data_IF_559046369219
#
_entry.id   IF_559046369219
#
_cell.length_a   1.000
_cell.length_b   1.000
_cell.length_c   1.000
_cell.angle_alpha   90.00
_cell.angle_beta   90.00
_cell.angle_gamma   90.00
#
_symmetry.space_group_name_H-M   'P 1'
#
loop_
_entity.id
_entity.type
_entity.pdbx_description
1 polymer ?
#
# COMPACT_ATOMS: atom_id res chain seq x y z
N UNK A 1 21.31 -21.63 -4.27
CA UNK A 1 20.59 -20.68 -3.08
C UNK A 1 21.27 -19.43 -3.13
N UNK A 2 20.81 -18.23 -3.71
CA UNK A 2 20.92 -17.00 -3.53
C UNK A 2 22.07 -16.27 -2.76
N UNK A 3 23.24 -15.98 -2.66
CA UNK A 3 23.57 -15.60 -1.30
C UNK A 3 23.05 -14.02 -0.52
N UNK A 4 22.27 -13.50 -1.32
CA UNK A 4 21.40 -12.18 -0.48
C UNK A 4 20.22 -12.36 -0.70
N UNK A 5 19.76 -13.95 -0.07
CA UNK A 5 18.58 -14.53 0.82
C UNK A 5 18.81 -14.63 1.73
N UNK A 6 20.27 -14.88 2.44
CA UNK A 6 20.55 -15.73 3.43
C UNK A 6 20.83 -14.69 4.89
N UNK A 7 19.73 -14.67 5.47
CA UNK A 7 19.43 -13.28 5.90
C UNK A 7 19.31 -13.90 7.74
N UNK A 8 20.00 -13.49 8.38
CA UNK A 8 19.79 -13.52 10.18
C UNK A 8 18.62 -12.75 10.12
N UNK A 9 17.77 -13.20 10.42
CA UNK A 9 16.44 -12.24 10.78
C UNK A 9 16.09 -11.88 12.33
N UNK A 10 16.26 -12.49 13.13
CA UNK A 10 16.91 -11.95 14.57
C UNK A 10 17.83 -10.86 14.85
N UNK A 11 19.01 -11.09 13.84
CA UNK A 11 19.53 -10.10 13.98
C UNK A 11 19.20 -8.85 13.15
N UNK A 12 18.56 -9.02 11.85
CA UNK A 12 17.79 -8.14 11.12
C UNK A 12 16.59 -7.08 11.98
N UNK A 13 16.32 -7.95 12.76
CA UNK A 13 14.67 -7.37 13.62
C UNK A 13 15.40 -6.49 14.46
N UNK A 14 16.34 -7.20 15.17
CA UNK A 14 16.65 -6.37 16.23
C UNK A 14 18.08 -5.11 15.63
N UNK A 15 18.42 -4.62 14.88
CA UNK A 15 19.19 -3.53 13.86
C UNK A 15 18.12 -2.79 13.23
N UNK A 16 16.77 -3.28 12.82
CA UNK A 16 15.67 -2.56 12.79
C UNK A 16 14.90 -1.51 13.20
N UNK A 17 14.91 -2.90 14.60
CA UNK A 17 13.96 -1.67 15.94
C UNK A 17 14.92 -0.81 16.99
N UNK A 18 16.04 -1.52 16.77
CA UNK A 18 17.64 0.07 17.33
C UNK A 18 17.26 1.24 16.25
N UNK A 19 17.44 0.81 15.29
CA UNK A 19 17.60 2.08 13.77
C UNK A 19 16.11 2.64 14.44
N UNK A 20 14.48 2.05 14.22
CA UNK A 20 13.67 3.30 14.42
C UNK A 20 13.80 3.60 15.81
N UNK A 21 14.06 2.93 17.28
CA UNK A 21 14.06 4.01 18.76
C UNK A 21 15.32 4.64 18.66
N UNK A 22 16.21 4.53 17.71
CA UNK A 22 16.97 6.04 17.28
C UNK A 22 16.78 7.23 16.49
N UNK A 23 15.83 7.10 15.69
CA UNK A 23 15.61 7.64 14.60
C UNK A 23 14.35 8.48 15.40
N UNK A 24 13.48 7.77 16.31
CA UNK A 24 12.58 8.18 17.32
C UNK A 24 13.20 9.54 18.17
N UNK A 25 13.97 8.99 18.97
CA UNK A 25 14.50 9.80 20.45
C UNK A 25 15.55 10.85 19.88
N UNK A 26 16.59 10.34 18.68
CA UNK A 26 17.37 11.46 18.19
C UNK A 26 17.01 12.33 17.07
N UNK A 27 15.99 12.02 16.03
CA UNK A 27 15.80 13.04 14.98
C UNK A 27 14.23 13.57 14.74
N UNK A 28 13.65 12.84 15.62
CA UNK A 28 12.19 13.13 15.66
C UNK A 28 11.42 13.46 16.71
N UNK A 29 12.18 13.48 18.26
CA UNK A 29 12.00 13.87 19.07
C UNK A 29 10.27 12.78 19.83
N UNK A 30 10.06 11.84 19.02
CA UNK A 30 8.63 11.51 19.37
C UNK A 30 8.88 10.17 20.06
N UNK A 31 7.78 9.76 21.12
CA UNK A 31 7.44 8.62 21.77
C UNK A 31 6.80 7.35 21.35
N UNK A 32 6.33 7.50 19.95
CA UNK A 32 5.50 6.05 19.13
C UNK A 32 5.51 6.92 18.24
N UNK A 33 4.69 5.67 17.44
CA UNK A 33 4.34 6.07 15.75
C UNK A 33 3.00 5.51 15.93
N UNK A 34 2.79 6.30 14.33
CA UNK A 34 1.36 5.94 13.94
C UNK A 34 1.71 4.97 12.59
N UNK A 35 1.00 4.14 12.18
CA UNK A 35 1.60 3.22 11.05
C UNK A 35 -0.54 3.44 10.29
N UNK A 36 0.08 3.19 9.24
CA UNK A 36 -0.74 3.08 8.34
C UNK A 36 -0.99 1.33 7.99
N UNK A 37 -2.24 0.87 7.77
CA UNK A 37 -2.45 -0.71 8.11
C UNK A 37 -3.33 -0.98 6.67
N UNK A 38 -2.56 -1.43 5.50
CA UNK A 38 -3.21 -2.01 4.48
C UNK A 38 -3.82 -3.04 4.23
N UNK A 39 -3.49 -4.47 5.10
CA UNK A 39 -3.64 -5.28 5.06
C UNK A 39 -2.82 -6.26 4.12
N UNK A 40 -1.73 -5.66 3.69
CA UNK A 40 -0.83 -5.90 2.78
C UNK A 40 0.20 -6.49 3.66
N UNK A 41 1.41 -7.54 2.53
CA UNK A 41 2.69 -7.73 3.54
C UNK A 41 3.29 -6.43 3.89
N UNK A 42 3.40 -5.65 3.40
CA UNK A 42 4.42 -4.96 3.90
C UNK A 42 4.17 -3.75 5.04
N UNK A 43 2.72 -3.16 5.10
CA UNK A 43 2.23 -2.79 6.13
C UNK A 43 2.16 -3.88 7.48
N UNK A 44 2.41 -4.64 7.24
CA UNK A 44 1.99 -5.65 8.22
C UNK A 44 3.41 -5.75 8.86
N UNK A 45 4.25 -6.60 8.29
CA UNK A 45 5.81 -6.46 9.19
C UNK A 45 6.44 -4.98 9.31
N UNK A 46 6.01 -3.52 8.64
CA UNK A 46 6.11 -2.33 9.08
C UNK A 46 5.50 -1.98 10.66
N UNK A 47 4.41 -2.45 10.83
CA UNK A 47 3.74 -2.85 12.23
C UNK A 47 4.10 -3.94 12.61
N UNK A 48 4.48 -5.09 12.55
CA UNK A 48 5.48 -5.81 13.54
C UNK A 48 6.25 -5.39 13.93
N UNK A 49 7.38 -4.99 13.15
CA UNK A 49 8.53 -4.41 13.58
C UNK A 49 8.40 -2.99 14.45
N UNK A 50 7.66 -2.29 14.65
CA UNK A 50 7.23 -1.05 15.29
C UNK A 50 6.47 -1.10 16.53
N UNK A 51 6.10 -2.51 16.55
CA UNK A 51 5.54 -3.12 17.84
C UNK A 51 6.73 -3.90 18.39
N UNK A 52 7.78 -4.74 17.98
CA UNK A 52 8.79 -5.01 18.84
C UNK A 52 10.01 -3.85 18.84
N UNK A 53 9.89 -3.39 18.04
CA UNK A 53 10.90 -1.81 18.80
C UNK A 53 10.60 -1.01 19.94
N UNK A 54 9.18 -0.78 20.21
CA UNK A 54 8.72 0.29 21.14
C UNK A 54 7.64 -0.42 22.01
N UNK A 55 6.90 -1.42 22.10
CA UNK A 55 5.62 -2.00 22.59
C UNK A 55 4.69 -1.35 21.86
N UNK A 56 3.54 -2.43 22.25
CA UNK A 56 2.36 -1.75 21.35
C UNK A 56 1.55 -0.53 22.00
N UNK A 57 1.82 -0.31 23.34
CA UNK A 57 1.24 1.16 23.86
C UNK A 57 1.95 2.19 22.98
N UNK A 58 2.83 2.58 22.57
CA UNK A 58 3.43 3.15 21.77
C UNK A 58 2.82 3.20 20.16
N UNK A 59 2.66 2.22 19.88
CA UNK A 59 2.38 2.16 18.46
C UNK A 59 0.61 2.41 18.11
N UNK A 60 0.65 3.17 17.18
CA UNK A 60 -1.18 3.48 16.63
C UNK A 60 -1.30 3.10 15.39
N UNK A 61 -2.71 2.03 15.19
CA UNK A 61 -2.43 1.86 13.77
C UNK A 61 -3.98 2.61 13.19
N UNK A 62 -3.76 2.96 12.16
CA UNK A 62 -5.07 3.82 10.92
C UNK A 62 -5.25 2.74 9.84
N UNK A 63 -6.45 2.15 9.77
CA UNK A 63 -6.60 1.60 8.49
C UNK A 63 -7.88 2.47 7.68
N UNK A 64 -7.72 2.71 6.53
CA UNK A 64 -8.28 3.77 5.69
C UNK A 64 -8.53 3.44 4.60
N UNK A 65 -9.88 2.50 4.61
CA UNK A 65 -10.16 1.84 3.53
C UNK A 65 -11.08 3.11 2.70
N UNK A 66 -10.81 2.41 1.22
CA UNK A 66 -11.82 3.47 0.06
C UNK A 66 -12.43 2.87 -0.43
N UNK A 67 -12.97 3.29 -1.67
CA UNK A 67 -14.60 3.14 -2.17
C UNK A 67 -14.38 1.41 -2.79
N UNK A 68 -13.10 1.13 -3.65
CA UNK A 68 -12.27 -0.18 -4.02
C UNK A 68 -11.69 -0.14 -3.04
N UNK A 69 -11.31 -0.69 -2.07
CA UNK A 69 -10.92 -1.79 -1.28
C UNK A 69 -11.36 -2.91 -0.49
N UNK A 70 -10.50 -4.07 -0.72
CA UNK A 70 -11.62 -5.31 -0.48
C UNK A 70 -11.73 -5.29 0.82
N UNK A 71 -12.84 -5.65 0.86
CA UNK A 71 -13.35 -6.27 2.55
C UNK A 71 -12.17 -7.17 3.21
N UNK A 72 -11.33 -8.11 2.57
CA UNK A 72 -10.78 -8.81 3.10
C UNK A 72 -9.58 -8.00 3.73
N UNK A 73 -9.27 -6.94 2.61
CA UNK A 73 -7.84 -6.29 2.82
C UNK A 73 -7.72 -5.23 4.39
N UNK A 74 -9.33 -5.06 4.81
CA UNK A 74 -9.76 -4.38 5.83
C UNK A 74 -9.85 -5.42 7.18
N UNK A 75 -10.50 -6.27 6.89
CA UNK A 75 -10.41 -7.78 7.86
C UNK A 75 -9.05 -8.29 8.57
N UNK A 76 -8.01 -8.46 7.54
CA UNK A 76 -6.50 -8.72 7.47
C UNK A 76 -6.26 -7.75 8.53
N UNK A 77 -6.23 -6.44 8.10
CA UNK A 77 -5.65 -5.44 8.33
C UNK A 77 -6.07 -5.13 10.35
N UNK A 78 -7.26 -5.10 10.57
CA UNK A 78 -8.03 -5.60 11.73
C UNK A 78 -7.44 -6.74 12.76
N UNK A 79 -7.16 -7.86 12.03
CA UNK A 79 -6.90 -9.27 12.86
C UNK A 79 -5.38 -8.57 13.36
N UNK A 80 -4.45 -8.24 12.13
CA UNK A 80 -3.06 -7.68 12.55
C UNK A 80 -3.43 -7.13 14.19
N UNK A 81 -3.72 -5.80 13.72
CA UNK A 81 -4.22 -5.14 14.94
C UNK A 81 -4.29 -5.65 15.91
N UNK A 82 -4.93 -5.96 16.25
CA UNK A 82 -5.93 -6.73 17.36
C UNK A 82 -4.61 -8.20 17.70
N UNK A 83 -3.99 -8.85 17.01
CA UNK A 83 -3.41 -9.64 17.54
C UNK A 83 -1.75 -8.55 17.99
N UNK A 84 -1.24 -8.01 17.32
CA UNK A 84 -0.42 -7.34 17.98
C UNK A 84 -0.64 -6.40 19.55
N UNK A 85 -2.41 -6.17 19.72
CA UNK A 85 -2.78 -5.76 20.67
C UNK A 85 -2.66 -4.43 20.57
N UNK A 86 -2.55 -3.73 19.36
CA UNK A 86 -2.14 -2.37 19.43
C UNK A 86 -3.08 -1.32 19.42
N UNK A 87 -3.50 -0.02 19.51
CA UNK A 87 -4.63 0.58 19.49
C UNK A 87 -4.73 1.66 18.24
N UNK A 88 -5.77 1.03 17.76
CA UNK A 88 -6.50 1.37 15.90
C UNK A 88 -7.47 2.05 15.94
N UNK A 89 -7.86 2.95 14.95
CA UNK A 89 -8.78 3.75 14.63
C UNK A 89 -9.30 2.96 12.68
N UNK A 90 -10.49 2.64 12.48
CA UNK A 90 -10.42 2.61 10.88
C UNK A 90 -11.42 4.07 10.40
N UNK A 91 -10.77 4.72 9.62
CA UNK A 91 -11.45 5.84 9.14
C UNK A 91 -12.01 5.57 7.40
N UNK A 92 -12.81 5.60 6.77
CA UNK A 92 -13.14 5.15 5.29
C UNK A 92 -12.58 6.87 4.88
N UNK A 93 -12.08 6.71 3.87
CA UNK A 93 -11.43 7.98 3.40
C UNK A 93 -11.94 8.42 1.71
N UNK A 94 -12.51 7.14 1.31
CA UNK A 94 -13.71 7.58 -0.10
C UNK A 94 -14.06 8.09 -0.52
N UNK A 95 -14.91 9.25 0.57
CA UNK A 95 -15.54 10.60 0.68
C UNK A 95 -14.70 11.92 0.31
N UNK A 96 -13.98 11.52 1.24
CA UNK A 96 -12.87 12.43 0.92
C UNK A 96 -12.04 12.76 -0.83
N UNK A 97 -11.86 11.15 -1.01
CA UNK A 97 -11.27 10.66 -1.98
C UNK A 97 -12.27 11.53 -3.24
N UNK A 98 -13.58 11.63 -2.78
CA UNK A 98 -14.52 11.81 -4.42
C UNK A 98 -14.61 13.25 -3.82
N UNK A 99 -14.49 13.93 -2.92
CA UNK A 99 -15.10 15.42 -2.81
C UNK A 99 -13.51 16.16 -3.45
N UNK A 100 -12.61 15.50 -3.71
CA UNK A 100 -11.67 15.97 -3.88
C UNK A 100 -11.17 15.85 -5.76
N UNK A 101 -11.66 15.19 -6.33
CA UNK A 101 -11.97 14.24 -7.05
C UNK A 101 -11.17 13.57 -7.88
N UNK A 102 -10.57 12.66 -7.11
CA UNK A 102 -9.45 11.66 -7.39
C UNK A 102 -9.87 10.75 -8.59
N UNK A 103 -11.33 10.49 -8.37
CA UNK A 103 -11.74 9.07 -9.00
C UNK A 103 -12.13 9.79 -10.32
N UNK A 104 -12.60 11.19 -10.58
CA UNK A 104 -12.67 11.60 -11.72
C UNK A 104 -11.77 12.03 -12.39
N UNK A 105 -10.75 12.18 -11.72
CA UNK A 105 -9.32 12.32 -12.66
C UNK A 105 -8.80 11.42 -13.22
N UNK A 106 -8.72 10.06 -11.82
CA UNK A 106 -8.10 8.51 -12.69
C UNK A 106 -8.66 7.74 -13.47
N UNK A 107 -10.52 8.04 -13.61
CA UNK A 107 -11.27 7.74 -14.92
C UNK A 107 -10.89 8.92 -15.83
N UNK A 108 -10.96 9.58 -15.80
CA UNK A 108 -10.47 11.04 -16.75
C UNK A 108 -9.24 10.43 -18.12
N UNK A 109 -8.19 10.34 -17.03
CA UNK A 109 -6.93 9.22 -17.07
C UNK A 109 -6.82 8.04 -18.02
N UNK A 110 -7.93 7.16 -17.09
CA UNK A 110 -8.25 5.67 -17.93
C UNK A 110 -9.03 6.42 -19.20
N UNK A 111 -9.69 6.58 -19.05
CA UNK A 111 -10.63 7.06 -20.45
C UNK A 111 -9.87 7.82 -21.71
N UNK A 112 -8.57 8.76 -21.48
CA UNK A 112 -7.30 8.79 -22.47
C UNK A 112 -7.00 7.62 -23.43
N UNK A 113 -6.50 6.67 -22.33
CA UNK A 113 -5.75 5.74 -23.28
C UNK A 113 -7.42 4.48 -23.71
N UNK A 114 -8.23 4.25 -22.93
CA UNK A 114 -9.45 3.05 -23.19
C UNK A 114 -10.42 4.54 -23.20
N UNK A 115 -11.00 4.83 -24.50
CA UNK A 115 -12.17 5.55 -24.59
C UNK A 115 -13.35 4.93 -24.10
N UNK A 116 -13.78 3.86 -24.36
CA UNK A 116 -14.70 2.56 -23.94
C UNK A 116 -14.96 2.53 -22.23
N UNK A 117 -13.78 3.01 -21.38
CA UNK A 117 -13.73 2.94 -20.04
C UNK A 117 -15.03 3.32 -18.81
N UNK A 118 -15.76 2.62 -18.67
CA UNK A 118 -17.10 3.26 -17.76
C UNK A 118 -17.26 2.41 -16.57
N UNK A 119 -18.52 2.96 -16.10
CA UNK A 119 -18.83 2.10 -14.78
C UNK A 119 -18.76 0.61 -14.50
N UNK A 120 -18.42 0.26 -13.52
CA UNK A 120 -18.10 -1.25 -13.60
C UNK A 120 -16.97 -2.03 -13.79
N UNK A 121 -16.07 -1.12 -15.05
CA UNK A 121 -15.01 -1.50 -15.52
C UNK A 121 -13.72 -1.54 -14.10
N UNK A 122 -12.96 -2.61 -14.43
CA UNK A 122 -11.81 -2.59 -13.37
C UNK A 122 -10.67 -2.01 -13.82
N UNK A 123 -9.76 -1.65 -13.19
CA UNK A 123 -8.16 -1.30 -13.65
C UNK A 123 -7.29 -1.86 -12.94
N UNK A 124 -6.03 -1.52 -13.43
CA UNK A 124 -4.65 -2.10 -12.49
C UNK A 124 -3.97 -1.44 -13.32
N UNK A 125 -2.63 -0.93 -13.00
CA UNK A 125 -1.34 -0.49 -13.47
C UNK A 125 -0.45 -2.13 -13.65
N UNK A 126 0.52 -2.32 -14.18
CA UNK A 126 1.28 -3.67 -14.71
C UNK A 126 2.42 -2.88 -14.76
N UNK A 127 3.35 -3.23 -13.92
CA UNK A 127 4.89 -2.80 -14.66
C UNK A 127 5.49 -4.25 -15.11
N UNK A 128 6.52 -3.90 -16.32
CA UNK A 128 6.64 -5.07 -16.91
C UNK A 128 8.12 -4.64 -17.23
N UNK A 129 8.86 -5.74 -16.84
CA UNK A 129 10.34 -6.05 -17.86
C UNK A 129 11.36 -5.71 -16.39
N UNK A 130 10.92 -5.56 -15.23
CA UNK A 130 12.39 -5.13 -14.29
C UNK A 130 13.33 -6.55 -13.73
N UNK A 131 13.31 -7.65 -13.81
CA UNK A 131 13.85 -8.28 -13.56
C UNK A 131 14.80 -8.49 -14.34
N UNK A 132 15.03 -7.92 -15.69
CA UNK A 132 16.88 -8.28 -16.28
C UNK A 132 17.22 -7.08 -17.03
N UNK A 133 17.33 -6.27 -15.87
CA UNK A 133 17.92 -4.70 -16.36
C UNK A 133 17.53 -3.68 -17.56
N UNK A 134 16.34 -4.28 -18.25
CA UNK A 134 15.72 -3.89 -18.96
C UNK A 134 14.55 -2.23 -18.13
N UNK A 135 14.49 -1.20 -18.98
CA UNK A 135 13.75 -0.22 -18.43
C UNK A 135 12.12 -0.92 -18.08
N UNK A 136 12.07 -0.50 -17.16
CA UNK A 136 10.62 -0.62 -16.78
C UNK A 136 9.75 0.38 -17.47
N UNK A 137 8.35 -0.52 -17.52
CA UNK A 137 7.36 0.07 -18.67
C UNK A 137 5.88 -0.26 -18.13
N UNK A 138 5.16 0.48 -17.73
CA UNK A 138 4.12 0.91 -17.17
C UNK A 138 3.03 0.62 -17.99
N UNK A 139 2.25 -0.48 -17.80
CA UNK A 139 0.41 -0.79 -18.71
C UNK A 139 -0.78 -0.23 -18.06
N UNK A 140 -1.19 -0.23 -18.51
CA UNK A 140 -2.46 -0.09 -17.75
C UNK A 140 -3.52 -1.12 -18.32
N UNK A 141 -4.12 -1.91 -17.31
CA UNK A 141 -4.92 -3.19 -17.94
C UNK A 141 -6.39 -2.88 -17.22
N UNK A 142 -6.71 -2.79 -18.09
CA UNK A 142 -8.64 -2.43 -17.61
C UNK A 142 -9.74 -4.26 -18.04
N UNK A 143 -10.60 -4.72 -17.07
CA UNK A 143 -11.53 -5.56 -17.33
C UNK A 143 -13.25 -4.72 -17.62
N UNK A 144 -13.59 -4.79 -18.62
CA UNK A 144 -14.74 -5.09 -19.26
C UNK A 144 -15.37 -5.88 -18.09
N UNK A 145 -17.05 -5.04 -17.94
CA UNK A 145 -17.83 -5.83 -16.88
C UNK A 145 -18.16 -7.80 -17.30
N UNK A 146 -18.12 -8.10 -18.50
CA UNK A 146 -17.92 -8.90 -19.41
C UNK A 146 -17.12 -10.35 -18.83
N UNK A 147 -15.42 -9.38 -18.27
CA UNK A 147 -14.52 -10.28 -17.90
C UNK A 147 -13.41 -9.96 -18.80
N UNK A 148 -13.48 -9.41 -20.41
CA UNK A 148 -12.69 -9.06 -20.76
C UNK A 148 -11.60 -8.62 -21.02
N UNK A 149 -10.21 -8.79 -20.73
CA UNK A 149 -9.25 -7.76 -20.48
C UNK A 149 -8.70 -7.58 -21.38
N UNK A 150 -8.41 -6.23 -21.69
CA UNK A 150 -7.48 -5.16 -22.65
C UNK A 150 -6.32 -4.60 -21.93
N UNK A 151 -4.96 -4.47 -22.59
CA UNK A 151 -3.91 -3.77 -22.38
C UNK A 151 -3.33 -2.78 -23.18
N UNK A 152 -2.84 -1.58 -22.58
CA UNK A 152 -1.79 -0.80 -23.34
C UNK A 152 -0.76 -0.04 -22.80
N UNK A 153 0.02 0.56 -23.67
CA UNK A 153 1.02 1.33 -22.49
C UNK A 153 0.56 2.40 -21.89
N UNK A 154 1.13 2.71 -20.93
CA UNK A 154 0.51 3.75 -20.02
C UNK A 154 1.64 4.53 -20.48
N UNK A 155 1.19 6.01 -21.15
CA UNK A 155 1.76 7.22 -21.29
C UNK A 155 2.08 7.75 -19.86
N UNK A 156 3.55 8.79 -19.87
CA UNK A 156 3.80 8.83 -18.72
C UNK A 156 3.21 10.57 -18.81
N UNK A 157 2.48 10.66 -19.51
CA UNK A 157 1.38 11.91 -18.73
C UNK A 157 0.79 11.28 -18.23
N UNK A 158 -0.02 10.64 -18.36
CA UNK A 158 -1.50 9.54 -17.90
C UNK A 158 -1.08 8.84 -16.28
N UNK A 159 0.52 8.39 -16.38
CA UNK A 159 0.91 8.04 -15.06
C UNK A 159 1.02 9.15 -13.89
N UNK A 160 1.04 10.42 -14.27
CA UNK A 160 1.23 11.35 -13.21
C UNK A 160 0.10 11.96 -13.42
N UNK A 161 -0.72 12.00 -13.69
CA UNK A 161 -2.43 12.37 -13.56
C UNK A 161 -3.08 11.93 -12.12
#
# INVERSE_FOLDING_TARGET
MNKYLNIDMDTEIQEISESIRAALRNKLHRRGLVVAISGGIDSSVATALSVEALGPRKVFGVLMPETESSSESLERGTQLAEHLGITYVVKNIGETLRAIGCYDERDAAIRSVFPAYAKGWKNKIAITGGLHGRINHFKLVVQDPDGANFEKALPLNEYLT
#
